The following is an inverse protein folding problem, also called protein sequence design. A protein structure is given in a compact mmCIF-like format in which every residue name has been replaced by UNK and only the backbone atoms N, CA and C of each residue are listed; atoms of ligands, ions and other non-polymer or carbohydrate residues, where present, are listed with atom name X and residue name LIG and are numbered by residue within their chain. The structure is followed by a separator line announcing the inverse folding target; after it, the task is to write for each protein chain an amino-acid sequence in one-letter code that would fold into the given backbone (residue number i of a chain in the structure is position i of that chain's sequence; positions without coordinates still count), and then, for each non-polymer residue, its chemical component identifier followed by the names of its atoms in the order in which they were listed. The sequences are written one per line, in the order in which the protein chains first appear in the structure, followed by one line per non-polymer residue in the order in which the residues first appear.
data_IF_947851982207
#
_entry.id   IF_947851982207
#
_cell.length_a   1.000
_cell.length_b   1.000
_cell.length_c   1.000
_cell.angle_alpha   90.00
_cell.angle_beta   90.00
_cell.angle_gamma   90.00
#
_symmetry.space_group_name_H-M   'P 1'
#
loop_
_entity.id
_entity.type
_entity.pdbx_description
1 polymer ?
#
# COMPACT_ATOMS: atom_id res chain seq x y z
N UNK A 1 -0.40 6.78 -21.05
CA UNK A 1 -0.64 5.68 -20.37
C UNK A 1 0.83 5.25 -20.10
N UNK A 2 1.35 6.62 -18.95
CA UNK A 2 2.88 6.68 -19.08
C UNK A 2 3.33 6.80 -17.88
N UNK A 3 2.42 6.53 -16.53
CA UNK A 3 2.85 6.53 -15.21
C UNK A 3 3.26 5.38 -14.29
N UNK A 4 2.67 4.01 -15.16
CA UNK A 4 2.89 2.63 -14.58
C UNK A 4 4.33 2.38 -15.37
N UNK A 5 5.54 1.97 -14.13
CA UNK A 5 6.77 1.36 -14.63
C UNK A 5 6.34 -0.28 -14.58
N UNK A 6 6.19 -0.90 -13.97
CA UNK A 6 6.10 -2.11 -13.72
C UNK A 6 4.97 -3.14 -14.28
N UNK A 7 3.61 -2.27 -13.68
CA UNK A 7 2.37 -3.22 -14.11
C UNK A 7 1.45 -2.10 -13.89
N UNK A 8 0.21 -2.51 -15.00
CA UNK A 8 -0.97 -1.39 -15.20
C UNK A 8 -1.91 -2.25 -14.71
N UNK A 9 -2.61 -1.85 -13.60
CA UNK A 9 -4.45 -2.83 -13.69
C UNK A 9 -5.55 -1.17 -13.56
N UNK A 10 -6.62 -1.95 -14.28
CA UNK A 10 -7.55 -0.83 -14.57
C UNK A 10 -8.80 -1.26 -15.05
N UNK A 11 -9.54 -0.65 -13.84
CA UNK A 11 -11.19 -0.97 -13.43
C UNK A 11 -11.83 -0.03 -14.48
N UNK A 12 -12.51 -0.73 -15.67
CA UNK A 12 -13.06 0.52 -16.13
C UNK A 12 -14.81 -0.43 -17.07
N UNK A 13 -15.66 0.49 -17.48
CA UNK A 13 -16.30 -0.21 -18.03
C UNK A 13 -15.51 -0.05 -20.02
N UNK A 14 -15.54 -1.15 -19.97
CA UNK A 14 -14.82 -1.43 -21.37
C UNK A 14 -15.70 -0.92 -22.40
N UNK A 15 -16.86 -1.39 -22.60
CA UNK A 15 -17.84 -0.97 -23.78
C UNK A 15 -18.46 0.71 -23.61
N UNK A 16 -18.39 1.18 -23.18
CA UNK A 16 -18.25 2.34 -23.29
C UNK A 16 -16.77 3.10 -23.66
N UNK A 17 -15.72 2.76 -23.23
CA UNK A 17 -14.86 3.44 -23.64
C UNK A 17 -14.15 2.90 -24.87
N UNK A 18 -14.84 1.56 -25.57
CA UNK A 18 -14.52 1.18 -26.64
C UNK A 18 -15.20 2.00 -27.93
N UNK A 19 -15.77 2.28 -27.46
CA UNK A 19 -17.02 3.74 -28.28
C UNK A 19 -16.60 5.13 -28.73
N UNK A 20 -15.13 5.23 -27.90
CA UNK A 20 -14.64 6.62 -27.63
C UNK A 20 -13.20 6.68 -28.97
N UNK A 21 -13.48 7.28 -29.98
CA UNK A 21 -12.51 7.11 -31.15
C UNK A 21 -11.49 7.88 -30.46
N UNK A 22 -11.14 8.84 -29.69
CA UNK A 22 -9.87 8.98 -29.07
C UNK A 22 -8.99 8.17 -28.63
N UNK A 23 -9.29 6.80 -27.71
CA UNK A 23 -8.99 5.94 -26.95
C UNK A 23 -9.03 4.67 -27.33
N UNK A 24 -9.72 4.82 -28.78
CA UNK A 24 -9.62 3.36 -29.04
C UNK A 24 -8.04 2.79 -29.74
N UNK A 25 -6.93 3.49 -29.90
CA UNK A 25 -5.62 2.83 -30.21
C UNK A 25 -4.96 2.58 -28.91
N UNK A 26 -5.37 2.97 -27.88
CA UNK A 26 -5.47 2.14 -26.80
C UNK A 26 -5.94 1.07 -25.75
N UNK A 27 -7.56 1.61 -26.77
CA UNK A 27 -7.88 0.14 -25.82
C UNK A 27 -7.79 -1.12 -27.03
N UNK A 28 -7.71 -1.07 -27.89
CA UNK A 28 -7.64 -2.05 -29.00
C UNK A 28 -6.29 -3.05 -28.47
N UNK A 29 -5.18 -2.39 -27.80
CA UNK A 29 -4.10 -3.16 -27.02
C UNK A 29 -4.57 -3.54 -26.02
N UNK A 30 -5.54 -2.99 -25.14
CA UNK A 30 -5.97 -3.04 -23.85
C UNK A 30 -6.86 -5.11 -24.41
N UNK A 31 -8.01 -4.36 -24.87
CA UNK A 31 -8.82 -5.91 -25.03
C UNK A 31 -8.21 -7.04 -26.31
N UNK A 32 -7.11 -7.32 -26.33
CA UNK A 32 -6.18 -8.16 -26.81
C UNK A 32 -5.96 -8.88 -25.15
N UNK A 33 -6.00 -8.69 -24.22
CA UNK A 33 -5.97 -9.36 -22.89
C UNK A 33 -7.17 -9.65 -22.57
N UNK A 34 -8.16 -10.71 -21.81
CA UNK A 34 -8.62 -11.48 -20.16
C UNK A 34 -9.15 -9.80 -20.38
N UNK A 35 -10.43 -9.53 -20.18
CA UNK A 35 -10.92 -8.60 -19.53
C UNK A 35 -11.57 -8.74 -18.03
N UNK A 36 -11.01 -9.95 -18.01
CA UNK A 36 -11.15 -10.38 -15.80
C UNK A 36 -9.71 -10.06 -15.48
N UNK A 37 -9.87 -10.39 -14.03
CA UNK A 37 -8.59 -10.12 -13.30
C UNK A 37 -8.03 -11.51 -13.22
N UNK A 38 -7.20 -12.30 -13.51
CA UNK A 38 -6.44 -13.25 -12.95
C UNK A 38 -5.09 -12.91 -12.39
N UNK A 39 -5.54 -13.86 -10.95
CA UNK A 39 -4.08 -13.71 -9.84
C UNK A 39 -3.75 -15.11 -10.05
N UNK A 40 -2.46 -15.08 -9.13
CA UNK A 40 -2.03 -16.27 -8.88
C UNK A 40 -1.91 -16.08 -7.55
N UNK A 41 -2.49 -16.73 -6.68
CA UNK A 41 -2.06 -16.28 -5.13
C UNK A 41 -1.12 -17.33 -3.94
N UNK A 42 -0.66 -18.10 -5.14
CA UNK A 42 0.62 -19.07 -4.82
C UNK A 42 1.89 -18.64 -4.82
N UNK A 43 1.81 -17.21 -5.92
CA UNK A 43 3.59 -16.79 -5.99
C UNK A 43 3.67 -15.28 -4.84
N UNK A 44 4.45 -15.41 -4.03
CA UNK A 44 4.63 -14.15 -3.28
C UNK A 44 5.09 -13.36 -4.03
N UNK A 45 4.74 -11.89 -3.29
CA UNK A 45 5.86 -11.29 -3.77
C UNK A 45 7.42 -10.80 -2.95
N UNK A 46 8.66 -10.59 -3.83
CA UNK A 46 9.05 -10.81 -5.21
C UNK A 46 9.09 -12.16 -6.20
N UNK A 47 8.18 -11.76 -7.48
CA UNK A 47 8.50 -13.49 -7.81
C UNK A 47 9.93 -13.08 -8.37
N UNK A 48 10.56 -14.17 -9.25
CA UNK A 48 11.50 -14.75 -10.17
C UNK A 48 11.18 -14.74 -11.51
N UNK A 49 9.88 -15.26 -11.50
CA UNK A 49 9.51 -15.60 -12.53
C UNK A 49 9.95 -14.51 -13.88
N UNK A 50 9.65 -14.90 -14.82
CA UNK A 50 9.57 -14.07 -16.28
C UNK A 50 8.65 -13.75 -17.13
N UNK A 51 8.33 -12.46 -18.04
CA UNK A 51 7.38 -12.21 -18.72
C UNK A 51 7.28 -13.48 -20.01
N UNK A 52 5.52 -14.09 -19.16
CA UNK A 52 5.54 -15.34 -20.27
C UNK A 52 5.91 -16.25 -20.19
N UNK A 53 6.30 -16.53 -19.12
CA UNK A 53 6.75 -18.09 -18.34
C UNK A 53 5.49 -18.37 -17.74
N UNK A 54 5.15 -19.48 -17.65
CA UNK A 54 4.17 -20.24 -17.01
C UNK A 54 4.14 -20.36 -15.49
N UNK A 55 3.14 -19.73 -14.26
CA UNK A 55 2.99 -19.65 -13.29
C UNK A 55 3.12 -21.20 -12.65
N UNK A 56 3.51 -20.98 -11.83
CA UNK A 56 3.85 -23.07 -11.16
C UNK A 56 2.01 -22.86 -10.66
N UNK A 57 1.40 -22.01 -10.19
CA UNK A 57 0.25 -22.57 -9.89
C UNK A 57 -1.10 -21.92 -10.77
N UNK A 58 -2.27 -22.63 -10.45
CA UNK A 58 -3.48 -22.68 -11.14
C UNK A 58 -4.03 -21.00 -11.32
N UNK A 59 -4.52 -20.25 -12.06
CA UNK A 59 -4.86 -18.79 -11.96
C UNK A 59 -6.05 -18.79 -11.63
N UNK A 60 -5.96 -17.58 -10.67
CA UNK A 60 -7.79 -17.66 -10.25
C UNK A 60 -7.96 -16.35 -11.07
N UNK A 61 -9.69 -16.72 -11.73
CA UNK A 61 -9.97 -15.94 -11.91
C UNK A 61 -10.83 -14.48 -11.05
N UNK A 62 -11.13 -13.63 -11.16
CA UNK A 62 -12.20 -12.96 -10.81
C UNK A 62 -13.16 -12.16 -10.99
N UNK A 63 -14.65 -12.57 -11.08
CA UNK A 63 -15.58 -12.57 -11.66
C UNK A 63 -15.95 -10.77 -11.75
N UNK A 64 -16.33 -10.49 -10.07
CA UNK A 64 -16.57 -9.46 -10.00
C UNK A 64 -16.22 -8.52 -8.76
N UNK A 65 -16.66 -7.51 -7.87
CA UNK A 65 -16.08 -6.51 -6.76
C UNK A 65 -16.29 -7.50 -5.75
N UNK A 66 -17.56 -8.47 -5.37
CA UNK A 66 -17.54 -8.56 -4.31
C UNK A 66 -16.63 -10.31 -3.84
N UNK A 67 -16.78 -10.80 -4.80
CA UNK A 67 -15.78 -11.97 -5.09
C UNK A 67 -14.21 -11.42 -4.84
N UNK A 68 -13.90 -10.21 -5.55
CA UNK A 68 -12.37 -9.89 -5.17
C UNK A 68 -12.46 -9.61 -3.37
N UNK A 69 -13.33 -8.91 -3.37
CA UNK A 69 -13.76 -8.35 -1.41
C UNK A 69 -13.48 -9.75 -0.41
N UNK A 70 -14.52 -10.91 -1.32
CA UNK A 70 -14.31 -12.47 -0.20
C UNK A 70 -13.18 -12.68 -0.25
N UNK A 71 -12.29 -12.77 -1.53
CA UNK A 71 -11.13 -13.36 -1.47
C UNK A 71 -10.03 -12.94 -1.33
N UNK A 72 -9.96 -11.60 -0.76
CA UNK A 72 -9.02 -10.74 -0.12
C UNK A 72 -8.81 -10.88 1.45
N UNK A 73 -10.12 -10.66 1.72
CA UNK A 73 -10.54 -10.97 3.13
C UNK A 73 -10.25 -12.47 4.18
N UNK A 74 -10.50 -13.43 2.70
CA UNK A 74 -10.29 -14.82 3.23
C UNK A 74 -8.55 -15.24 2.91
N UNK A 75 -7.78 -14.52 2.08
CA UNK A 75 -6.73 -14.36 1.69
C UNK A 75 -6.14 -13.86 2.96
N UNK A 76 -6.21 -12.63 3.16
CA UNK A 76 -5.86 -11.96 4.19
C UNK A 76 -5.97 -13.12 5.99
N UNK A 77 -7.04 -13.48 5.96
CA UNK A 77 -7.38 -14.39 6.98
C UNK A 77 -6.27 -15.43 7.35
N UNK A 78 -5.75 -16.15 5.95
CA UNK A 78 -5.17 -17.33 5.89
C UNK A 78 -3.66 -16.69 6.09
N UNK A 79 -3.22 -15.88 5.67
CA UNK A 79 -1.99 -15.17 5.78
C UNK A 79 -1.51 -14.61 6.78
N UNK A 80 -2.52 -13.88 7.84
CA UNK A 80 -1.89 -13.09 8.82
C UNK A 80 -1.22 -13.21 9.86
N UNK A 81 -0.91 -14.42 10.21
CA UNK A 81 0.59 -14.52 11.16
C UNK A 81 1.53 -14.48 10.07
N UNK A 82 1.51 -14.82 9.25
CA UNK A 82 2.56 -14.89 7.70
C UNK A 82 2.91 -13.14 7.85
N UNK A 83 1.76 -12.67 7.69
CA UNK A 83 2.14 -11.50 7.59
C UNK A 83 2.66 -10.47 8.51
N UNK A 84 2.02 -10.96 9.54
CA UNK A 84 2.91 -10.32 11.03
C UNK A 84 3.94 -10.32 11.52
N UNK A 85 4.51 -11.51 11.41
CA UNK A 85 5.80 -11.62 11.16
C UNK A 85 7.00 -11.33 10.33
N UNK A 86 6.67 -11.28 8.81
CA UNK A 86 6.94 -10.22 7.92
C UNK A 86 7.15 -8.63 8.21
N UNK A 87 5.83 -8.20 8.44
CA UNK A 87 5.75 -7.10 8.85
C UNK A 87 6.64 -6.35 10.03
N UNK A 88 6.60 -6.96 11.00
CA UNK A 88 7.82 -6.74 12.62
C UNK A 88 8.73 -6.82 12.05
N UNK A 89 9.65 -8.00 11.20
CA UNK A 89 10.89 -8.50 10.50
C UNK A 89 11.31 -6.45 9.68
N UNK A 90 10.26 -6.08 8.61
CA UNK A 90 10.40 -5.54 7.85
C UNK A 90 10.53 -4.09 8.90
N UNK A 91 9.81 -3.40 10.03
CA UNK A 91 10.04 -2.63 10.60
C UNK A 91 11.28 -2.66 11.50
N UNK A 92 11.91 -3.93 12.11
CA UNK A 92 13.11 -3.72 12.70
C UNK A 92 13.98 -3.42 11.79
N UNK A 93 14.35 -4.07 10.55
CA UNK A 93 15.31 -3.57 9.56
C UNK A 93 15.21 -1.87 8.85
N UNK A 94 13.54 -1.15 9.08
CA UNK A 94 13.28 0.16 8.93
C UNK A 94 14.22 0.88 10.11
N UNK A 95 13.76 0.42 11.48
CA UNK A 95 14.56 1.19 12.47
C UNK A 95 16.20 1.04 12.51
N UNK A 96 16.64 -0.17 12.34
CA UNK A 96 17.96 -0.09 12.40
C UNK A 96 18.69 0.30 10.74
N UNK A 97 17.95 0.45 9.95
CA UNK A 97 18.49 2.00 8.73
C UNK A 97 18.04 3.39 9.52
N UNK A 98 17.41 3.92 9.75
CA UNK A 98 16.96 4.97 10.67
C UNK A 98 18.07 5.20 11.68
N UNK A 99 17.94 4.37 13.02
CA UNK A 99 19.20 4.64 13.71
C UNK A 99 20.51 4.83 13.00
N UNK A 100 21.29 3.97 12.09
CA UNK A 100 22.20 4.34 10.93
C UNK A 100 22.26 5.89 10.67
N UNK A 101 21.18 6.65 10.38
CA UNK A 101 21.36 7.66 9.15
C UNK A 101 20.78 8.75 10.04
N UNK A 102 20.75 8.96 11.34
CA UNK A 102 20.82 9.91 12.21
C UNK A 102 21.66 10.14 12.24
N UNK A 103 22.58 11.75 12.64
CA UNK A 103 24.16 12.01 12.62
C UNK A 103 23.50 12.16 14.34
N UNK A 104 24.29 11.77 14.84
CA UNK A 104 24.92 11.52 16.99
C UNK A 104 24.41 13.45 17.07
N UNK A 105 23.45 13.70 17.36
CA UNK A 105 23.41 14.93 17.86
C UNK A 105 23.90 15.20 18.97
N UNK A 106 25.19 16.19 19.10
CA UNK A 106 26.04 16.52 19.85
C UNK A 106 25.35 17.59 20.95
N UNK A 107 24.96 16.74 22.40
CA UNK A 107 24.02 17.28 23.46
C UNK A 107 24.21 18.82 23.61
N UNK A 108 25.24 18.99 23.39
CA UNK A 108 25.56 20.92 23.37
C UNK A 108 24.95 21.66 22.69
N UNK A 109 23.95 21.25 21.54
CA UNK A 109 23.44 22.48 20.58
C UNK A 109 21.80 22.36 21.02
N UNK A 110 21.53 21.09 21.51
CA UNK A 110 19.87 21.08 21.54
C UNK A 110 19.52 21.71 22.81
N UNK A 111 20.39 21.57 23.73
CA UNK A 111 19.78 22.67 25.23
C UNK A 111 19.63 24.01 24.79
N UNK A 112 20.10 24.61 23.82
CA UNK A 112 19.90 26.39 23.21
C UNK A 112 18.64 26.39 22.35
N UNK A 113 18.35 25.36 21.62
CA UNK A 113 17.01 25.71 20.81
C UNK A 113 16.20 24.85 21.66
N UNK A 114 16.01 24.02 22.88
CA UNK A 114 14.92 23.90 23.50
C UNK A 114 14.41 25.00 24.57
N UNK A 115 15.60 25.81 24.59
CA UNK A 115 14.89 27.26 25.24
C UNK A 115 14.66 28.41 24.67
N UNK A 116 15.11 28.23 23.40
CA UNK A 116 14.01 28.98 22.02
C UNK A 116 12.48 28.85 21.76
N UNK A 117 12.84 27.49 21.41
CA UNK A 117 11.62 27.26 21.15
C UNK A 117 10.27 27.21 22.30
N UNK A 118 10.52 26.82 23.49
CA UNK A 118 9.85 27.48 24.50
C UNK A 118 9.31 28.69 24.48
N UNK A 119 9.74 29.20 24.21
CA UNK A 119 9.63 30.94 24.49
C UNK A 119 8.66 31.64 23.14
N UNK A 120 8.86 30.62 22.02
CA UNK A 120 8.12 30.88 20.91
C UNK A 120 6.58 30.10 20.89
N UNK A 121 6.81 28.75 21.22
CA UNK A 121 5.35 28.41 21.95
C UNK A 121 4.31 29.13 22.72
N UNK A 122 4.45 29.58 23.95
CA UNK A 122 4.01 30.40 24.68
C UNK A 122 3.27 31.66 23.22
N UNK A 123 4.08 32.01 22.65
CA UNK A 123 3.65 33.58 22.03
C UNK A 123 2.36 33.06 20.89
N UNK A 124 2.69 31.82 20.69
CA UNK A 124 1.79 30.92 18.96
C UNK A 124 0.81 30.69 19.65
N UNK A 125 0.56 29.76 20.97
CA UNK A 125 -0.83 29.58 21.86
C UNK A 125 -2.43 30.12 21.57
N UNK A 126 -2.44 31.30 21.24
CA UNK A 126 -3.14 32.50 21.30
C UNK A 126 -3.81 32.53 19.81
N UNK A 127 -3.00 31.34 19.09
CA UNK A 127 -4.06 31.35 17.24
C UNK A 127 -3.79 29.97 16.48
N UNK A 128 -4.80 29.11 16.57
CA UNK A 128 -4.75 28.60 15.33
C UNK A 128 -6.06 27.09 15.37
N UNK A 129 -6.46 27.18 14.43
CA UNK A 129 -7.50 26.54 14.45
C UNK A 129 -7.15 24.82 13.58
N UNK A 130 -7.87 23.90 13.86
CA UNK A 130 -7.51 22.15 14.09
C UNK A 130 -7.86 22.04 12.06
N UNK A 131 -6.75 20.70 12.16
CA UNK A 131 -6.63 20.25 10.57
C UNK A 131 -7.33 18.53 10.33
N UNK A 132 -7.96 18.96 9.32
CA UNK A 132 -8.79 17.31 8.85
C UNK A 132 -7.47 16.53 9.19
N UNK A 133 -8.06 15.29 9.09
CA UNK A 133 -7.61 13.75 8.85
C UNK A 133 -7.58 12.97 7.79
N UNK A 134 -6.39 13.22 6.55
CA UNK A 134 -6.22 12.61 5.90
C UNK A 134 -5.93 10.93 6.05
N UNK A 135 -6.63 9.87 5.40
CA UNK A 135 -6.27 8.35 6.00
C UNK A 135 -4.91 8.27 5.63
N UNK A 136 -3.54 7.73 6.14
CA UNK A 136 -2.69 7.11 5.70
C UNK A 136 -3.20 5.93 6.61
N UNK A 137 -2.21 5.36 5.25
CA UNK A 137 -1.86 3.33 5.48
C UNK A 137 -0.67 3.43 6.51
N UNK A 138 -0.64 4.26 7.20
CA UNK A 138 0.36 4.00 8.26
C UNK A 138 0.43 3.49 9.57
N UNK A 139 -0.85 3.10 10.00
CA UNK A 139 -0.87 2.59 11.36
C UNK A 139 -1.71 1.39 10.80
N UNK A 140 -1.62 -0.20 10.16
CA UNK A 140 -1.50 -1.32 10.82
C UNK A 140 -1.49 -1.33 12.01
N UNK A 141 -1.77 -1.56 13.20
CA UNK A 141 -2.03 -1.71 14.52
C UNK A 141 -2.45 -3.63 14.15
N UNK A 142 -1.82 -4.42 13.72
CA UNK A 142 -2.40 -5.47 14.05
C UNK A 142 -2.82 -6.06 15.68
N UNK A 143 -2.32 -5.23 16.62
CA UNK A 143 -2.46 -5.35 17.73
C UNK A 143 -4.43 -5.16 17.99
N UNK A 144 -5.09 -4.38 17.40
CA UNK A 144 -6.22 -3.21 17.39
C UNK A 144 -7.57 -4.21 16.79
N UNK A 145 -6.68 -5.60 15.89
CA UNK A 145 -7.43 -6.03 14.93
C UNK A 145 -8.04 -7.39 15.78
N UNK A 146 -7.29 -7.34 16.83
CA UNK A 146 -7.51 -8.52 18.08
C UNK A 146 -8.40 -8.36 18.97
N UNK A 147 -8.40 -7.09 19.25
CA UNK A 147 -9.54 -6.40 20.21
C UNK A 147 -11.13 -6.31 19.88
N UNK A 148 -11.56 -6.84 18.62
CA UNK A 148 -12.84 -6.68 17.65
C UNK A 148 -13.34 -8.27 18.30
N UNK A 149 -14.71 -7.77 19.29
CA UNK A 149 -15.46 -8.78 19.70
C UNK A 149 -16.03 -9.57 18.64
N UNK A 150 -15.99 -10.96 18.85
CA UNK A 150 -16.46 -11.92 18.16
C UNK A 150 -17.53 -12.27 18.94
N UNK A 151 -18.63 -11.64 17.85
CA UNK A 151 -20.71 -11.59 17.72
C UNK A 151 -20.47 -13.44 17.33
#
# INVERSE_FOLDING_TARGET
MSRARLGLYVLCRANLFRNCFELTPAFNILCQRPGHLLLIPSEPYPTQRKVGERAAGEPLQIENTVHMSTFVHDFYMSNMESMRVNYELAMEQYRRQVQVTLPVADESVAAEEQRRAVMESKAKAEKAPEPEKDIVFESMDFEKLEEVPKY
#
